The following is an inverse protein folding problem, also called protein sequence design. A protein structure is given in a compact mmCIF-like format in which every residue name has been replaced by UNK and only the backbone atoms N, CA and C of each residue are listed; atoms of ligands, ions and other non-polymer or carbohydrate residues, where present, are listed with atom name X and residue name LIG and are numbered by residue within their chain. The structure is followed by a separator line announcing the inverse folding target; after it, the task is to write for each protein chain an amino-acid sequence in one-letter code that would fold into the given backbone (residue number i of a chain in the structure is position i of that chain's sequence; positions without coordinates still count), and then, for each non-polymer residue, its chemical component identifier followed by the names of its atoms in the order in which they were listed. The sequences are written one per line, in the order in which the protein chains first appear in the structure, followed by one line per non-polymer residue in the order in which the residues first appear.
data_IF_921500995966
#
_entry.id   IF_921500995966
#
_cell.length_a   1.000
_cell.length_b   1.000
_cell.length_c   1.000
_cell.angle_alpha   90.00
_cell.angle_beta   90.00
_cell.angle_gamma   90.00
#
_symmetry.space_group_name_H-M   'P 1'
#
loop_
_entity.id
_entity.type
_entity.pdbx_description
1 polymer ?
#
# COMPACT_ATOMS: atom_id res chain seq x y z
N UNK A 1 -15.12 -24.44 -3.64
CA UNK A 1 -15.77 -23.92 -2.19
C UNK A 1 -16.36 -22.52 -2.44
N UNK A 2 -17.44 -22.04 -1.96
CA UNK A 2 -18.04 -21.08 -1.96
C UNK A 2 -17.29 -19.46 -1.61
N UNK A 3 -17.90 -18.38 -2.39
CA UNK A 3 -17.59 -17.00 -1.66
C UNK A 3 -19.11 -16.59 -1.27
N UNK A 4 -19.04 -15.87 -0.19
CA UNK A 4 -20.27 -14.76 -0.19
C UNK A 4 -19.74 -13.46 0.32
N UNK A 5 -20.57 -12.30 0.01
CA UNK A 5 -20.27 -10.59 0.40
C UNK A 5 -21.08 -10.26 1.47
N UNK A 6 -20.21 -9.31 2.82
CA UNK A 6 -20.79 -9.31 3.85
C UNK A 6 -20.56 -7.79 4.13
N UNK A 7 -21.80 -6.97 3.86
CA UNK A 7 -22.10 -5.63 4.55
C UNK A 7 -21.62 -5.23 5.44
N UNK A 8 -20.32 -4.66 5.59
CA UNK A 8 -20.08 -5.01 7.40
C UNK A 8 -18.73 -4.10 7.61
N UNK A 9 -18.39 -3.36 6.69
CA UNK A 9 -17.40 -2.07 6.51
C UNK A 9 -16.02 -2.62 6.63
N UNK A 10 -15.77 -4.13 5.85
CA UNK A 10 -14.60 -4.77 6.09
C UNK A 10 -14.27 -5.18 7.48
N UNK A 11 -15.02 -5.50 8.26
CA UNK A 11 -14.92 -5.63 10.04
C UNK A 11 -14.16 -7.19 9.53
N UNK A 12 -15.32 -8.12 9.05
CA UNK A 12 -15.11 -9.77 8.97
C UNK A 12 -13.53 -9.68 8.40
N UNK A 13 -12.76 -8.89 7.60
CA UNK A 13 -11.90 -9.35 7.57
C UNK A 13 -10.49 -8.06 7.87
N UNK A 14 -11.18 -7.89 9.11
CA UNK A 14 -10.28 -6.77 10.34
C UNK A 14 -9.18 -8.04 10.83
N UNK A 15 -8.22 -7.11 11.15
CA UNK A 15 -6.68 -7.80 11.59
C UNK A 15 -5.62 -7.05 12.28
N UNK A 16 -6.18 -6.45 13.30
CA UNK A 16 -5.14 -5.35 13.80
C UNK A 16 -4.04 -5.51 14.29
N UNK A 17 -3.07 -6.52 14.12
CA UNK A 17 -2.08 -7.04 13.91
C UNK A 17 -1.26 -6.63 12.69
N UNK A 18 -2.23 -6.40 11.93
CA UNK A 18 -1.51 -5.93 10.41
C UNK A 18 -1.90 -4.74 10.14
N UNK A 19 -1.41 -3.75 10.15
CA UNK A 19 -2.15 -2.53 9.43
C UNK A 19 -3.04 -2.49 8.08
N UNK A 20 -2.14 -2.78 7.21
CA UNK A 20 -3.57 -2.97 6.31
C UNK A 20 -4.60 -3.35 6.02
N UNK A 21 -5.11 -4.14 7.60
CA UNK A 21 -6.44 -5.08 7.60
C UNK A 21 -6.66 -4.27 9.24
N UNK A 22 -5.86 -3.36 10.12
CA UNK A 22 -6.36 -2.70 10.42
C UNK A 22 -7.91 -1.94 10.43
N UNK A 23 -8.66 -2.19 11.68
CA UNK A 23 -10.01 -0.87 11.26
C UNK A 23 -9.49 0.22 11.02
N UNK A 24 -9.29 1.40 11.32
CA UNK A 24 -8.44 2.39 11.26
C UNK A 24 -8.01 2.58 9.87
N UNK A 25 -7.42 1.30 9.26
CA UNK A 25 -6.74 1.34 7.75
C UNK A 25 -8.15 0.99 6.87
N UNK A 26 -8.99 0.47 7.31
CA UNK A 26 -10.23 -0.22 6.57
C UNK A 26 -11.33 0.77 6.21
N UNK A 27 -11.40 1.36 7.64
CA UNK A 27 -12.09 2.76 7.50
C UNK A 27 -11.34 4.03 6.57
N UNK A 28 -10.22 4.30 6.67
CA UNK A 28 -8.95 5.11 5.88
C UNK A 28 -9.66 5.16 4.29
N UNK A 29 -9.46 3.71 4.38
CA UNK A 29 -9.69 3.36 2.79
C UNK A 29 -10.88 3.22 2.08
N UNK A 30 -11.96 2.97 3.12
CA UNK A 30 -13.24 3.12 2.59
C UNK A 30 -13.72 1.86 2.48
N UNK A 31 -13.17 0.75 3.05
CA UNK A 31 -14.00 -0.88 3.24
C UNK A 31 -15.43 -0.59 3.34
N UNK A 32 -16.31 -1.25 2.37
CA UNK A 32 -17.59 -1.34 2.65
C UNK A 32 -17.97 -2.81 2.59
N UNK A 33 -17.23 -4.03 2.32
CA UNK A 33 -17.77 -5.35 2.25
C UNK A 33 -16.69 -6.11 3.08
N UNK A 34 -16.70 -6.88 3.33
CA UNK A 34 -16.25 -8.61 3.18
C UNK A 34 -16.21 -9.47 2.64
N UNK A 35 -15.69 -9.99 1.78
CA UNK A 35 -15.61 -11.27 0.90
C UNK A 35 -15.20 -13.02 1.94
N UNK A 36 -16.40 -13.32 1.86
CA UNK A 36 -15.70 -14.62 2.77
C UNK A 36 -15.67 -16.09 1.90
N UNK A 37 -14.47 -16.52 1.87
CA UNK A 37 -13.91 -17.67 0.88
C UNK A 37 -14.08 -18.62 2.02
N UNK A 38 -14.67 -19.72 1.68
CA UNK A 38 -14.84 -21.33 2.13
C UNK A 38 -15.25 -21.22 3.67
N UNK A 39 -16.60 -20.77 3.66
CA UNK A 39 -17.35 -20.43 5.56
C UNK A 39 -15.91 -19.50 6.26
N UNK A 40 -15.29 -18.77 6.19
CA UNK A 40 -14.80 -17.90 6.72
C UNK A 40 -13.00 -18.57 7.20
N UNK A 41 -12.62 -19.52 6.13
CA UNK A 41 -11.22 -19.86 5.40
C UNK A 41 -10.30 -18.67 5.30
N UNK A 42 -10.94 -17.61 4.31
CA UNK A 42 -10.03 -16.73 4.38
C UNK A 42 -11.28 -15.40 4.43
N UNK A 43 -10.70 -14.41 4.21
CA UNK A 43 -11.76 -12.51 4.49
C UNK A 43 -10.86 -11.54 3.50
N UNK A 44 -11.07 -11.24 2.47
CA UNK A 44 -10.63 -9.92 1.87
C UNK A 44 -11.76 -8.68 2.37
N UNK A 45 -10.94 -8.02 2.45
CA UNK A 45 -11.55 -6.30 2.41
C UNK A 45 -11.82 -6.07 1.19
N UNK A 46 -12.86 -5.81 0.97
CA UNK A 46 -13.24 -5.11 -0.29
C UNK A 46 -13.83 -3.43 -0.06
N UNK A 47 -13.38 -3.01 -1.17
CA UNK A 47 -14.72 -1.40 -1.67
C UNK A 47 -15.51 -1.68 -2.58
N UNK A 48 -16.82 -2.10 -2.70
CA UNK A 48 -17.63 -2.76 -3.46
C UNK A 48 -17.77 -0.95 -4.13
N UNK A 49 -18.27 -1.36 -5.79
CA UNK A 49 -17.98 0.36 -5.93
C UNK A 49 -19.35 -0.10 -7.89
N UNK A 50 -20.28 0.82 -7.62
CA UNK A 50 -21.26 0.68 -8.75
C UNK A 50 -20.89 0.85 -10.20
N UNK A 51 -21.81 -0.27 -11.02
CA UNK A 51 -21.18 -0.03 -12.65
C UNK A 51 -22.54 0.21 -12.92
N UNK A 52 -22.97 1.22 -14.72
CA UNK A 52 -24.05 1.08 -14.74
C UNK A 52 -25.26 1.74 -14.13
N UNK A 53 -25.53 2.66 -13.60
CA UNK A 53 -26.07 3.54 -12.62
C UNK A 53 -26.46 2.80 -11.51
N UNK A 54 -25.69 1.44 -11.07
CA UNK A 54 -25.88 0.72 -10.29
C UNK A 54 -26.85 -0.56 -10.49
N UNK A 55 -26.51 -1.00 -11.38
CA UNK A 55 -27.41 -2.14 -11.88
C UNK A 55 -26.46 -3.57 -11.99
N UNK A 56 -25.12 -3.09 -12.15
CA UNK A 56 -24.15 -4.34 -11.31
C UNK A 56 -23.51 -3.13 -10.79
N UNK A 57 -22.40 -4.29 -9.97
CA UNK A 57 -21.44 -3.90 -8.83
C UNK A 57 -20.35 -5.21 -9.23
N UNK A 58 -18.83 -4.02 -9.07
CA UNK A 58 -17.36 -4.99 -9.28
C UNK A 58 -17.05 -4.69 -7.20
N UNK A 59 -15.61 -5.13 -6.71
CA UNK A 59 -15.03 -5.03 -5.94
C UNK A 59 -13.32 -4.82 -6.19
N UNK A 60 -12.88 -4.02 -5.10
CA UNK A 60 -11.59 -3.27 -5.38
C UNK A 60 -11.20 -3.41 -3.60
N UNK A 61 -9.86 -4.56 -3.71
CA UNK A 61 -9.34 -4.44 -2.37
C UNK A 61 -8.60 -2.67 -2.12
N UNK A 62 -8.72 -2.52 -0.85
CA UNK A 62 -8.02 -1.42 -0.37
C UNK A 62 -6.69 -1.15 -0.67
N UNK A 63 -5.89 -0.27 -1.04
CA UNK A 63 -5.05 0.23 -1.75
C UNK A 63 -3.48 -0.03 -0.51
N UNK A 64 -2.41 -0.32 -1.11
CA UNK A 64 -1.23 -1.17 -0.24
C UNK A 64 -1.43 -2.70 -0.53
N UNK A 65 -1.27 -3.28 0.68
CA UNK A 65 -1.17 -4.44 0.55
C UNK A 65 -1.90 -5.50 1.50
N UNK A 66 -3.61 -5.40 1.35
CA UNK A 66 -4.29 -5.84 2.68
C UNK A 66 -4.65 -7.35 2.76
N UNK A 67 -4.09 -8.04 1.30
CA UNK A 67 -4.31 -9.76 1.42
C UNK A 67 -5.96 -9.75 1.71
N UNK A 68 -5.70 -10.86 2.08
CA UNK A 68 -6.53 -11.57 3.31
C UNK A 68 -6.62 -11.92 4.60
N UNK A 69 -7.40 -12.26 5.68
CA UNK A 69 -7.41 -12.45 6.71
C UNK A 69 -7.76 -14.09 7.15
N UNK A 70 -7.28 -14.82 7.90
CA UNK A 70 -7.57 -15.83 8.70
C UNK A 70 -6.70 -17.14 7.44
N UNK A 71 -7.07 -18.04 7.93
CA UNK A 71 -5.50 -19.41 7.47
C UNK A 71 -6.66 -20.26 6.88
N UNK A 72 -5.73 -20.57 5.45
CA UNK A 72 -6.45 -22.05 4.93
C UNK A 72 -4.86 -22.67 4.98
N UNK A 73 -4.96 -23.83 5.10
CA UNK A 73 -3.79 -25.04 4.86
C UNK A 73 -4.07 -25.52 3.08
N UNK A 74 -3.25 -25.24 2.19
CA UNK A 74 -2.49 -25.60 0.88
C UNK A 74 -3.12 -24.08 -0.14
N UNK A 75 -3.12 -24.68 -1.37
CA UNK A 75 -3.34 -23.43 -1.92
C UNK A 75 -5.01 -22.83 -2.44
N UNK A 76 -5.38 -22.29 -2.67
CA UNK A 76 -7.11 -21.55 -2.51
C UNK A 76 -6.63 -21.30 -4.18
N UNK A 77 -6.73 -22.06 -5.30
CA UNK A 77 -7.37 -21.56 -6.73
C UNK A 77 -8.52 -21.30 -7.11
N UNK A 78 -8.39 -19.63 -7.18
CA UNK A 78 -9.73 -19.02 -7.57
C UNK A 78 -11.08 -19.41 -8.43
N UNK A 79 -9.88 -20.23 -9.47
CA UNK A 79 -10.69 -20.59 -10.46
C UNK A 79 -11.71 -22.14 -9.95
N UNK A 80 -11.22 -22.20 -8.43
CA UNK A 80 -12.38 -23.40 -7.95
C UNK A 80 -13.29 -22.71 -7.16
N UNK A 81 -13.47 -21.67 -6.88
CA UNK A 81 -14.46 -21.19 -6.10
C UNK A 81 -15.78 -20.43 -6.96
N UNK A 82 -16.78 -20.95 -6.11
CA UNK A 82 -18.56 -20.11 -6.51
C UNK A 82 -18.63 -19.21 -6.05
N UNK A 83 -18.44 -18.06 -7.11
CA UNK A 83 -18.46 -16.92 -6.39
C UNK A 83 -20.58 -16.33 -6.76
N UNK A 84 -20.97 -16.94 -7.43
CA UNK A 84 -22.36 -16.37 -7.62
C UNK A 84 -23.24 -15.68 -6.81
N UNK A 85 -22.76 -16.35 -5.35
CA UNK A 85 -23.40 -15.82 -3.65
C UNK A 85 -23.51 -14.15 -3.77
N UNK A 86 -21.63 -13.77 -4.23
CA UNK A 86 -21.43 -12.29 -4.03
C UNK A 86 -22.14 -11.23 -4.76
N UNK A 87 -23.10 -11.89 -6.01
CA UNK A 87 -23.53 -11.17 -6.62
C UNK A 87 -22.64 -9.83 -7.63
N UNK A 88 -21.13 -10.17 -7.71
CA UNK A 88 -20.09 -9.28 -7.95
C UNK A 88 -19.98 -9.47 -9.50
N UNK A 89 -19.96 -8.92 -10.61
CA UNK A 89 -18.99 -8.76 -11.94
C UNK A 89 -17.62 -9.32 -12.14
N UNK A 90 -16.70 -8.34 -11.02
CA UNK A 90 -15.14 -9.04 -11.05
C UNK A 90 -14.67 -8.43 -9.34
N UNK A 91 -13.32 -9.25 -9.61
CA UNK A 91 -12.83 -8.34 -8.02
C UNK A 91 -11.53 -8.24 -8.38
N UNK A 92 -10.45 -6.75 -8.35
CA UNK A 92 -9.51 -7.17 -8.49
C UNK A 92 -8.81 -6.74 -6.92
N UNK A 93 -7.92 -8.01 -6.02
CA UNK A 93 -7.23 -8.21 -5.36
C UNK A 93 -5.65 -7.57 -5.22
N UNK A 94 -5.37 -6.83 -4.66
CA UNK A 94 -4.28 -6.62 -3.83
C UNK A 94 -3.73 -7.72 -3.08
N UNK A 95 -2.27 -8.61 -3.28
CA UNK A 95 -1.92 -9.61 -2.26
C UNK A 95 -1.12 -8.33 -1.62
N UNK A 96 -1.03 -10.28 -0.06
CA UNK A 96 0.56 -8.94 0.44
C UNK A 96 1.89 -9.35 -0.03
N UNK A 97 3.00 -8.58 0.85
CA UNK A 97 3.75 -9.09 -0.31
C UNK A 97 4.78 -10.18 0.29
N UNK A 98 4.93 -11.13 -0.74
CA UNK A 98 6.15 -12.23 -0.61
C UNK A 98 4.55 -13.43 -0.68
N UNK A 99 4.08 -13.96 -0.04
CA UNK A 99 3.20 -15.00 -0.08
C UNK A 99 1.55 -14.68 -0.54
N UNK A 100 1.38 -15.43 -1.34
CA UNK A 100 -0.16 -14.85 -1.43
C UNK A 100 -1.12 -15.88 -1.38
N UNK A 101 -2.35 -14.97 -0.71
CA UNK A 101 -3.32 -15.33 -0.13
C UNK A 101 -4.28 -16.72 -1.18
N UNK A 102 -4.03 -16.29 -2.55
CA UNK A 102 -4.63 -16.59 -3.15
C UNK A 102 -3.52 -17.83 -4.35
N UNK A 103 -3.85 -19.02 -5.11
CA UNK A 103 -3.04 -19.04 -5.91
C UNK A 103 -2.97 -18.25 -7.32
N UNK A 104 -2.20 -18.52 -8.22
CA UNK A 104 -2.99 -18.13 -9.54
C UNK A 104 -2.55 -16.62 -10.03
N UNK A 105 -2.16 -15.74 -9.06
CA UNK A 105 -1.80 -14.16 -8.83
C UNK A 105 -0.74 -13.85 -10.01
N UNK A 106 -1.49 -12.81 -10.76
CA UNK A 106 -0.01 -11.94 -11.55
C UNK A 106 0.97 -11.70 -10.67
N UNK A 107 2.08 -11.72 -10.81
CA UNK A 107 3.10 -10.69 -10.60
C UNK A 107 3.04 -9.09 -11.10
N UNK A 108 2.56 -8.38 -10.04
CA UNK A 108 2.62 -6.94 -10.70
C UNK A 108 3.87 -6.53 -10.56
N UNK A 109 4.68 -6.59 -10.09
CA UNK A 109 5.72 -6.69 -9.70
C UNK A 109 6.51 -7.07 -8.53
N UNK A 110 8.01 -6.37 -8.60
CA UNK A 110 9.37 -7.26 -7.39
C UNK A 110 9.12 -5.29 -6.54
N UNK A 111 9.12 -5.74 -5.51
CA UNK A 111 9.32 -4.72 -4.05
C UNK A 111 10.80 -4.78 -3.61
N UNK A 112 10.99 -3.73 -3.27
CA UNK A 112 12.84 -3.81 -2.46
C UNK A 112 12.85 -3.90 -1.13
N UNK A 113 13.59 -4.62 -0.83
CA UNK A 113 13.52 -5.19 0.68
C UNK A 113 14.83 -4.47 1.22
N UNK A 114 15.21 -3.79 2.02
CA UNK A 114 16.07 -4.01 2.93
C UNK A 114 15.94 -4.39 4.43
N UNK A 115 16.46 -5.81 4.48
CA UNK A 115 17.13 -6.64 5.41
C UNK A 115 18.33 -5.70 6.50
N UNK A 116 18.22 -4.53 7.68
CA UNK A 116 19.78 -3.95 7.96
C UNK A 116 20.02 -3.37 7.46
N UNK A 117 21.34 -2.55 7.09
CA UNK A 117 21.72 -1.51 6.75
C UNK A 117 22.80 -2.02 5.22
N UNK A 118 23.23 -3.27 5.50
CA UNK A 118 24.01 -4.01 4.62
C UNK A 118 23.96 -3.82 3.00
N UNK A 119 22.22 -3.44 2.52
CA UNK A 119 21.96 -2.75 1.20
C UNK A 119 22.29 -1.50 0.66
N UNK A 120 22.30 -0.32 1.84
CA UNK A 120 22.63 0.88 1.41
C UNK A 120 24.02 0.76 0.62
N UNK A 121 24.26 1.30 -0.75
CA UNK A 121 25.25 1.58 -1.53
C UNK A 121 26.10 2.71 -0.85
N UNK A 122 27.03 2.76 -1.19
CA UNK A 122 28.65 3.79 -0.74
C UNK A 122 27.86 5.04 -1.02
N UNK A 123 27.68 5.12 -1.76
CA UNK A 123 27.37 6.24 -2.82
C UNK A 123 25.84 7.37 -1.35
N UNK A 124 24.86 6.75 -1.43
CA UNK A 124 23.92 6.91 -0.42
C UNK A 124 24.03 6.73 1.13
N UNK A 125 25.16 5.99 1.81
CA UNK A 125 26.07 6.16 2.98
C UNK A 125 26.97 7.68 2.70
N UNK A 126 26.99 8.01 1.85
CA UNK A 126 28.28 9.30 1.95
C UNK A 126 27.22 10.56 1.99
N UNK A 127 25.97 10.10 0.66
CA UNK A 127 25.40 11.33 1.25
C UNK A 127 24.43 11.70 2.10
N UNK A 128 23.98 10.59 2.60
CA UNK A 128 23.18 10.66 3.92
C UNK A 128 24.05 11.41 5.14
N UNK A 129 25.50 10.71 5.28
CA UNK A 129 26.21 11.36 6.02
C UNK A 129 26.53 12.75 6.10
N UNK A 130 26.64 13.54 4.36
CA UNK A 130 26.71 14.86 4.25
C UNK A 130 25.35 15.44 4.93
N UNK A 131 24.01 14.99 4.61
CA UNK A 131 23.32 15.46 5.12
C UNK A 131 23.08 15.82 6.86
N UNK A 132 23.79 14.99 7.39
CA UNK A 132 23.64 14.84 8.95
C UNK A 132 24.61 16.13 9.23
N UNK A 133 25.87 16.25 8.36
CA UNK A 133 26.93 17.58 9.21
C UNK A 133 26.24 18.94 8.22
N UNK A 134 25.01 19.02 7.23
CA UNK A 134 24.24 20.21 7.18
C UNK A 134 23.34 20.21 8.03
N UNK A 135 22.93 19.76 9.39
CA UNK A 135 21.88 19.85 10.04
C UNK A 135 20.93 18.80 9.88
N UNK A 136 20.65 18.23 8.70
CA UNK A 136 19.38 17.23 8.90
C UNK A 136 19.19 16.19 9.62
N UNK A 137 18.47 16.37 10.01
CA UNK A 137 17.88 15.15 11.25
C UNK A 137 16.65 14.16 10.75
N UNK A 138 16.43 12.84 10.86
CA UNK A 138 15.80 11.87 11.30
C UNK A 138 14.49 11.75 12.41
N UNK A 139 13.77 12.16 12.31
CA UNK A 139 12.74 11.82 13.84
C UNK A 139 11.73 10.52 13.51
N UNK A 140 11.66 9.78 14.42
CA UNK A 140 10.54 8.77 14.05
C UNK A 140 9.95 8.70 15.30
N UNK A 141 8.56 8.51 14.56
CA UNK A 141 8.00 9.57 16.19
C UNK A 141 6.83 7.94 15.94
N UNK A 142 6.01 7.57 16.89
CA UNK A 142 5.09 6.64 17.03
C UNK A 142 4.15 7.47 15.87
N UNK A 143 3.12 6.65 15.56
CA UNK A 143 1.84 7.26 15.01
C UNK A 143 0.64 7.65 15.90
N UNK A 144 0.68 7.54 16.86
CA UNK A 144 -0.15 7.72 17.90
C UNK A 144 0.43 8.94 18.64
N UNK A 145 1.53 9.53 18.74
CA UNK A 145 2.42 10.18 19.81
C UNK A 145 2.93 11.60 18.24
N UNK A 146 2.33 11.00 16.94
CA UNK A 146 2.00 12.03 16.38
C UNK A 146 1.64 13.55 16.34
N UNK A 147 2.02 14.70 16.83
CA UNK A 147 1.06 15.91 17.02
C UNK A 147 0.62 16.89 16.08
N UNK A 148 -0.37 17.55 16.17
CA UNK A 148 -0.82 18.16 14.68
C UNK A 148 0.41 19.02 13.87
N UNK A 149 1.24 19.76 14.46
CA UNK A 149 2.03 20.28 13.78
C UNK A 149 3.27 19.43 13.16
N UNK A 150 3.67 18.49 13.84
CA UNK A 150 4.36 17.11 13.09
C UNK A 150 3.48 16.50 11.39
N UNK A 151 2.35 15.87 11.79
CA UNK A 151 1.53 15.90 11.08
C UNK A 151 1.58 16.88 9.61
N UNK A 152 0.68 18.36 10.18
CA UNK A 152 0.90 19.53 9.52
C UNK A 152 2.18 19.24 8.39
N UNK A 153 3.58 19.36 8.47
CA UNK A 153 4.59 19.22 8.06
C UNK A 153 4.74 18.22 7.33
N UNK A 154 4.48 16.99 7.40
CA UNK A 154 4.13 15.85 6.79
C UNK A 154 3.17 16.16 5.43
N UNK A 155 1.87 16.69 5.50
CA UNK A 155 1.04 16.39 4.75
C UNK A 155 1.70 18.13 3.78
N UNK A 156 2.13 19.15 4.14
CA UNK A 156 2.67 20.10 3.44
C UNK A 156 3.90 19.05 2.19
N UNK A 157 4.74 18.45 2.63
CA UNK A 157 5.59 17.71 1.58
C UNK A 157 5.04 16.79 0.78
N UNK A 158 3.92 15.66 1.67
CA UNK A 158 3.41 15.16 0.67
C UNK A 158 2.51 15.63 -0.43
N UNK A 159 1.44 16.65 -0.13
CA UNK A 159 0.80 17.37 -1.32
C UNK A 159 1.76 18.06 -2.15
N UNK A 160 3.15 19.08 -1.89
CA UNK A 160 4.07 19.64 -2.93
C UNK A 160 5.02 18.76 -3.28
N UNK A 161 4.87 17.34 -2.61
CA UNK A 161 5.05 16.03 -4.06
C UNK A 161 4.00 15.41 -4.99
N UNK A 162 3.35 15.26 -4.22
CA UNK A 162 1.67 14.82 -5.40
C UNK A 162 1.68 16.50 -6.31
N UNK A 163 1.40 17.45 -5.97
CA UNK A 163 1.48 18.50 -7.11
C UNK A 163 2.37 18.22 -8.29
N UNK A 164 3.98 18.94 -7.52
CA UNK A 164 5.50 18.05 -8.55
C UNK A 164 5.17 17.24 -9.79
N UNK A 165 4.85 15.95 -8.81
CA UNK A 165 4.81 14.69 -10.38
C UNK A 165 3.55 14.59 -10.73
N UNK A 166 2.62 15.99 -10.62
CA UNK A 166 1.04 15.29 -11.35
C UNK A 166 0.80 13.90 -10.72
N UNK A 167 0.54 13.43 -10.00
CA UNK A 167 0.28 12.13 -9.07
C UNK A 167 -1.61 12.60 -9.86
N UNK A 168 -2.06 11.20 -9.56
CA UNK A 168 -3.94 10.72 -10.14
C UNK A 168 -4.68 11.56 -8.59
N UNK A 169 -5.79 12.08 -9.20
CA UNK A 169 -6.47 12.56 -8.19
C UNK A 169 -6.41 11.54 -6.70
N UNK A 170 -6.70 10.44 -7.15
CA UNK A 170 -6.59 9.40 -5.80
C UNK A 170 -5.38 9.31 -4.86
N UNK A 171 -4.73 9.94 -4.84
CA UNK A 171 -3.69 10.50 -4.23
C UNK A 171 -3.12 11.71 -3.31
N UNK A 172 -4.63 11.96 -3.98
CA UNK A 172 -4.81 13.71 -3.17
C UNK A 172 -5.49 13.13 -1.85
N UNK A 173 -4.70 12.55 -0.99
CA UNK A 173 -5.90 12.41 0.64
C UNK A 173 -5.97 13.77 1.24
N UNK A 174 -7.18 13.66 2.21
CA UNK A 174 -7.50 14.61 3.03
C UNK A 174 -6.74 14.44 4.15
N UNK A 175 -6.49 15.66 4.83
CA UNK A 175 -5.68 15.26 6.41
C UNK A 175 -6.54 14.27 7.30
N UNK A 176 -7.81 13.80 7.14
CA UNK A 176 -8.50 13.02 8.00
C UNK A 176 -7.72 11.77 7.67
N UNK A 177 -7.20 11.61 6.57
CA UNK A 177 -6.85 9.96 5.92
C UNK A 177 -5.53 9.69 6.73
N UNK A 178 -4.69 10.67 6.72
CA UNK A 178 -3.48 10.77 7.42
C UNK A 178 -3.49 10.62 9.28
N UNK A 179 -4.58 11.34 9.46
CA UNK A 179 -4.64 11.46 11.17
C UNK A 179 -5.24 9.65 11.46
N UNK A 180 -6.10 9.04 10.63
CA UNK A 180 -7.09 7.94 10.84
C UNK A 180 -5.28 6.98 10.85
N UNK A 181 -4.47 6.96 9.74
CA UNK A 181 -3.41 6.24 9.28
C UNK A 181 -2.50 5.80 10.63
N UNK A 182 -2.36 7.61 11.05
CA UNK A 182 -1.40 7.49 12.30
C UNK A 182 -1.74 7.13 13.87
N UNK A 183 -3.69 6.89 14.17
CA UNK A 183 -3.90 6.43 15.24
C UNK A 183 -3.37 4.77 15.40
N UNK A 184 -3.28 4.11 14.40
CA UNK A 184 -2.53 2.60 14.53
C UNK A 184 -1.02 2.62 15.05
N UNK A 185 -1.39 1.79 16.21
CA UNK A 185 0.14 1.68 16.90
C UNK A 185 1.03 0.40 15.97
N UNK A 186 0.42 0.02 15.10
CA UNK A 186 1.22 -0.55 14.00
C UNK A 186 1.76 0.69 13.07
N UNK A 187 2.27 2.29 13.21
CA UNK A 187 2.38 2.99 11.93
C UNK A 187 3.00 4.18 12.59
N UNK A 188 4.09 4.41 12.03
CA UNK A 188 5.01 5.75 12.26
C UNK A 188 5.20 6.87 11.20
N UNK A 189 5.88 7.98 11.89
CA UNK A 189 5.27 8.96 11.17
C UNK A 189 7.01 9.25 11.21
N UNK A 190 8.13 8.91 9.92
CA UNK A 190 9.17 9.81 9.95
C UNK A 190 9.66 11.11 9.74
N UNK A 191 10.02 12.01 10.17
CA UNK A 191 9.92 13.50 9.52
C UNK A 191 11.36 13.53 9.49
N UNK A 192 12.05 14.41 8.63
CA UNK A 192 12.79 14.96 7.93
C UNK A 192 13.11 16.51 8.25
N UNK A 193 13.82 17.08 9.32
CA UNK A 193 13.67 18.21 9.69
C UNK A 193 15.13 19.04 9.22
N UNK A 194 15.69 20.08 8.90
CA UNK A 194 16.51 21.10 9.05
C UNK A 194 16.06 22.50 9.93
N UNK A 195 16.99 22.53 10.57
CA UNK A 195 16.80 24.00 11.54
C UNK A 195 15.42 23.85 12.09
N UNK A 196 15.32 22.82 12.85
CA UNK A 196 13.62 22.74 13.57
C UNK A 196 12.35 22.81 12.54
N UNK A 197 12.76 23.02 10.95
CA UNK A 197 11.49 22.97 10.06
C UNK A 197 11.36 21.21 9.51
N UNK A 198 10.06 20.77 9.78
CA UNK A 198 9.69 19.81 8.92
C UNK A 198 9.98 19.96 7.70
N UNK A 199 10.64 18.86 6.81
CA UNK A 199 10.62 19.96 5.11
C UNK A 199 10.45 18.20 4.17
N UNK A 200 10.87 16.68 5.15
CA UNK A 200 10.68 15.84 4.69
C UNK A 200 9.33 14.89 5.52
N UNK A 201 9.00 14.19 4.39
CA UNK A 201 8.10 13.42 5.91
C UNK A 201 8.10 11.80 5.17
N UNK A 202 7.48 10.77 5.89
CA UNK A 202 7.67 9.34 5.30
C UNK A 202 5.95 8.69 6.74
N UNK A 203 5.25 8.02 5.90
CA UNK A 203 4.67 7.02 6.87
C UNK A 203 5.66 5.74 6.49
N UNK A 204 5.46 5.22 7.79
CA UNK A 204 5.96 3.69 7.61
C UNK A 204 5.15 3.23 8.32
N UNK A 205 4.39 1.25 8.19
CA UNK A 205 3.61 0.64 8.83
C UNK A 205 3.78 -0.74 8.85
N UNK A 206 3.93 -1.10 10.05
CA UNK A 206 3.98 -3.21 9.98
C UNK A 206 2.58 -3.65 9.88
N UNK A 207 2.89 -4.70 8.64
CA UNK A 207 1.91 -5.74 8.21
C UNK A 207 2.68 -6.86 7.63
N UNK A 208 2.35 -8.20 7.87
CA UNK A 208 2.69 -9.31 7.44
C UNK A 208 3.83 -9.63 7.36
N UNK A 209 4.74 -9.01 9.04
CA UNK A 209 6.10 -9.37 8.54
C UNK A 209 6.99 -8.24 8.13
N UNK A 210 6.73 -7.73 7.76
CA UNK A 210 7.41 -6.53 7.29
C UNK A 210 6.84 -5.11 7.72
N UNK A 211 8.05 -4.00 7.92
CA UNK A 211 7.98 -2.02 7.98
C UNK A 211 7.73 -1.91 6.52
N UNK A 212 6.72 -1.08 5.99
CA UNK A 212 6.51 -0.68 4.82
C UNK A 212 6.70 0.82 4.79
N UNK A 213 7.30 1.22 3.90
CA UNK A 213 7.05 2.48 3.14
C UNK A 213 6.13 2.97 2.82
N UNK A 214 4.81 3.29 3.34
CA UNK A 214 3.65 3.87 3.02
C UNK A 214 3.55 5.04 1.98
N UNK A 215 3.34 5.94 2.45
CA UNK A 215 3.35 7.19 1.84
C UNK A 215 4.76 8.21 1.95
N UNK A 216 5.04 9.10 1.54
CA UNK A 216 6.16 9.90 1.58
C UNK A 216 6.16 11.46 0.26
N UNK A 217 6.94 12.43 1.33
CA UNK A 217 6.86 13.73 0.40
C UNK A 217 8.10 14.30 0.63
N UNK A 218 8.76 15.42 0.20
CA UNK A 218 9.86 16.07 0.47
C UNK A 218 9.56 17.54 -0.22
N UNK A 219 9.67 18.55 0.42
CA UNK A 219 8.63 19.86 0.20
C UNK A 219 9.99 20.29 -0.82
N UNK A 220 9.72 21.54 -1.81
CA UNK A 220 10.75 21.83 -3.02
C UNK A 220 11.61 22.20 -2.62
N UNK A 221 11.88 22.98 -1.47
CA UNK A 221 13.09 23.40 -1.08
C UNK A 221 14.38 22.89 -0.84
N UNK A 222 13.71 21.47 -0.65
CA UNK A 222 14.63 20.51 0.44
C UNK A 222 14.94 19.46 -0.45
N UNK A 223 14.48 19.56 -2.09
CA UNK A 223 14.95 18.08 -3.18
C UNK A 223 16.55 18.53 -3.35
N UNK A 224 17.06 19.28 -3.37
CA UNK A 224 18.65 19.79 -3.69
C UNK A 224 19.34 18.50 -2.73
N UNK A 225 18.48 18.53 -1.75
CA UNK A 225 19.60 17.81 -0.40
C UNK A 225 19.04 16.69 -0.60
N UNK A 226 17.75 16.13 -1.07
CA UNK A 226 17.22 14.42 -1.11
C UNK A 226 16.93 13.98 0.53
N UNK A 227 16.57 14.82 1.36
CA UNK A 227 16.51 14.03 2.84
C UNK A 227 15.64 12.65 2.87
N UNK A 228 15.01 12.50 1.94
CA UNK A 228 14.36 11.00 1.65
C UNK A 228 15.06 9.80 1.91
N UNK A 229 16.89 10.48 1.82
CA UNK A 229 17.51 9.06 1.97
C UNK A 229 18.47 8.71 3.46
N UNK A 230 17.83 9.98 4.12
CA UNK A 230 18.14 10.16 5.82
C UNK A 230 16.85 9.18 6.32
N UNK A 231 15.36 9.34 5.88
CA UNK A 231 14.43 8.93 5.89
C UNK A 231 14.56 7.34 5.79
N UNK A 232 14.78 7.04 4.62
CA UNK A 232 15.19 5.83 4.65
C UNK A 232 16.03 5.19 5.43
N UNK A 233 17.42 5.73 5.29
CA UNK A 233 18.28 5.15 6.84
C UNK A 233 17.26 4.86 7.84
N UNK A 234 16.46 5.91 8.56
CA UNK A 234 16.04 5.69 9.76
C UNK A 234 14.88 4.64 9.75
N UNK A 235 14.30 4.25 8.51
CA UNK A 235 13.10 3.60 8.66
C UNK A 235 14.21 2.41 8.74
N UNK A 236 15.08 1.77 7.60
CA UNK A 236 16.02 0.67 8.21
C UNK A 236 16.26 0.60 9.37
N UNK A 237 16.71 1.05 10.46
CA UNK A 237 17.26 1.22 11.75
C UNK A 237 15.91 0.83 12.62
N UNK A 238 14.63 1.47 12.22
CA UNK A 238 13.23 1.20 12.58
C UNK A 238 13.25 -0.19 12.47
N UNK A 239 13.06 -0.36 11.44
CA UNK A 239 13.24 -2.00 11.01
C UNK A 239 13.81 -3.23 11.59
N UNK A 240 15.12 -2.84 11.76
CA UNK A 240 16.05 -3.89 12.27
C UNK A 240 15.54 -3.88 14.41
N UNK A 241 15.38 -2.45 14.39
CA UNK A 241 14.85 -2.53 15.68
C UNK A 241 13.34 -3.37 15.91
N UNK A 242 12.47 -3.34 15.43
CA UNK A 242 11.07 -4.32 15.50
C UNK A 242 11.28 -5.96 15.14
N UNK A 243 12.79 -6.00 14.64
CA UNK A 243 12.68 -7.28 13.77
C UNK A 243 11.97 -7.55 12.31
N UNK A 244 11.85 -6.50 11.72
CA UNK A 244 10.73 -6.27 10.54
C UNK A 244 11.84 -6.17 9.14
N UNK A 245 12.18 -6.51 8.19
CA UNK A 245 12.69 -6.15 6.95
C UNK A 245 11.79 -4.85 6.37
N UNK A 246 12.47 -4.10 6.23
CA UNK A 246 11.77 -2.96 5.35
C UNK A 246 11.44 -2.50 3.59
N UNK A 247 10.02 -3.16 3.73
CA UNK A 247 9.85 -3.01 2.16
C UNK A 247 9.55 -1.42 1.84
N UNK A 248 10.36 -1.37 0.69
CA UNK A 248 10.12 -0.04 -0.06
C UNK A 248 9.48 0.24 -0.89
N UNK A 249 8.66 -0.73 -1.15
CA UNK A 249 7.79 -0.31 -2.71
C UNK A 249 8.80 -1.14 -3.98
N UNK A 250 7.96 -0.41 -4.85
CA UNK A 250 8.73 -0.66 -6.39
C UNK A 250 8.85 0.81 -7.13
N UNK A 251 9.07 0.47 -8.09
CA UNK A 251 8.98 1.97 -9.05
C UNK A 251 7.58 2.51 -9.81
N UNK A 252 7.24 3.42 -10.40
CA UNK A 252 5.82 3.27 -10.91
C UNK A 252 5.58 2.14 -12.30
N UNK A 253 7.02 2.33 -13.31
CA UNK A 253 7.34 1.58 -14.15
C UNK A 253 9.07 0.76 -13.82
N UNK A 254 8.87 -0.61 -13.91
CA UNK A 254 9.83 -1.56 -13.92
C UNK A 254 11.08 -0.29 -14.25
N UNK A 255 12.60 -0.65 -13.58
CA UNK A 255 13.55 0.71 -14.25
C UNK A 255 13.56 1.84 -14.33
N UNK A 256 12.59 2.63 -13.80
CA UNK A 256 12.49 4.14 -13.53
C UNK A 256 13.61 4.70 -12.17
N UNK A 257 13.96 5.71 -12.54
CA UNK A 257 14.51 6.59 -11.08
C UNK A 257 14.14 6.13 -10.03
N UNK A 258 12.77 6.18 -9.88
CA UNK A 258 12.19 5.48 -8.54
C UNK A 258 12.61 4.34 -7.71
N UNK A 259 12.58 3.12 -8.99
CA UNK A 259 12.64 1.95 -8.96
C UNK A 259 14.48 1.89 -8.30
N UNK A 260 15.52 2.30 -9.51
CA UNK A 260 16.81 2.31 -8.97
C UNK A 260 17.30 3.32 -7.73
N UNK A 261 16.64 3.90 -7.56
CA UNK A 261 16.54 4.82 -5.90
C UNK A 261 16.52 3.97 -4.84
N UNK A 262 15.37 3.21 -4.48
CA UNK A 262 14.99 2.46 -3.51
C UNK A 262 15.82 1.04 -3.97
N UNK A 263 16.19 0.05 -5.13
CA UNK A 263 17.17 -0.59 -5.12
C UNK A 263 18.23 -0.32 -4.43
N UNK A 264 18.72 0.75 -4.54
CA UNK A 264 19.77 1.54 -3.97
C UNK A 264 20.32 1.06 -2.48
N UNK A 265 19.11 1.00 -1.70
CA UNK A 265 18.84 0.69 -0.28
C UNK A 265 18.45 -0.78 0.04
N UNK A 266 18.09 -1.54 -0.91
CA UNK A 266 17.78 -2.79 -0.77
C UNK A 266 19.22 -3.88 -0.97
N UNK A 267 18.99 -5.03 -0.34
CA UNK A 267 19.79 -6.36 0.11
C UNK A 267 18.92 -7.42 -0.89
N UNK A 268 17.19 -7.24 -1.03
CA UNK A 268 16.16 -8.46 -1.57
C UNK A 268 15.24 -8.39 -1.97
N UNK A 269 14.79 -8.45 -2.71
CA UNK A 269 13.44 -8.72 -3.07
C UNK A 269 12.43 -9.07 -3.02
N UNK A 270 11.37 -8.98 -3.34
CA UNK A 270 9.91 -9.72 -3.08
C UNK A 270 8.78 -9.60 -3.54
N UNK A 271 8.29 -10.65 -4.53
CA UNK A 271 6.99 -10.87 -5.60
C UNK A 271 5.64 -10.02 -4.92
N UNK A 272 4.84 -9.02 -5.43
CA UNK A 272 3.90 -8.26 -5.07
C UNK A 272 2.88 -8.86 -5.84
N UNK A 273 1.91 -9.89 -6.14
CA UNK A 273 0.60 -10.20 -6.63
C UNK A 273 -0.32 -9.65 -6.59
N UNK A 274 -1.16 -9.35 -7.73
CA UNK A 274 -2.51 -9.10 -8.01
C UNK A 274 -3.05 -10.13 -8.53
N UNK A 275 -4.36 -10.31 -8.13
CA UNK A 275 -5.51 -10.83 -8.67
C UNK A 275 -7.00 -10.25 -9.45
N UNK A 276 -7.25 -11.03 -10.84
CA UNK A 276 -8.09 -10.40 -11.63
C UNK A 276 -9.29 -11.23 -11.98
N UNK A 277 -10.49 -11.39 -10.99
CA UNK A 277 -10.98 -12.34 -10.34
C UNK A 277 -12.67 -12.24 -11.36
N UNK A 278 -13.04 -13.14 -12.13
CA UNK A 278 -14.36 -12.36 -12.93
C UNK A 278 -15.04 -13.75 -12.40
N UNK A 279 -16.07 -12.99 -11.45
CA UNK A 279 -17.10 -13.76 -10.88
C UNK A 279 -18.36 -14.03 -11.38
N UNK A 280 -19.22 -13.04 -12.80
CA UNK A 280 -20.17 -13.20 -13.35
C UNK A 280 -19.37 -13.08 -14.86
N UNK A 281 -19.13 -14.14 -15.52
CA UNK A 281 -18.22 -14.34 -16.61
C UNK A 281 -19.42 -13.69 -17.65
N UNK A 282 -20.66 -13.33 -17.52
CA UNK A 282 -21.80 -12.92 -18.75
C UNK A 282 -21.57 -11.83 -18.87
N UNK A 283 -22.05 -10.93 -17.74
CA UNK A 283 -21.67 -9.83 -16.81
C UNK A 283 -20.65 -9.11 -17.41
N UNK A 284 -19.78 -9.53 -17.43
CA UNK A 284 -18.41 -9.00 -17.51
C UNK A 284 -17.85 -8.73 -18.83
N UNK A 285 -18.37 -9.97 -19.88
CA UNK A 285 -18.60 -9.76 -21.23
C UNK A 285 -19.21 -8.86 -21.73
N UNK A 286 -20.18 -8.33 -21.12
CA UNK A 286 -21.45 -7.87 -22.10
C UNK A 286 -20.71 -6.55 -21.28
N UNK A 287 -20.09 -6.04 -20.03
CA UNK A 287 -20.02 -4.76 -19.81
C UNK A 287 -18.25 -4.48 -20.74
N UNK A 288 -17.51 -5.64 -20.95
CA UNK A 288 -16.27 -5.13 -21.29
C UNK A 288 -16.56 -4.76 -23.15
N UNK A 289 -18.06 -5.87 -23.49
CA UNK A 289 -18.26 -5.42 -24.95
C UNK A 289 -18.80 -3.87 -25.35
N UNK A 290 -19.63 -3.65 -24.22
CA UNK A 290 -19.82 -1.68 -24.68
C UNK A 290 -18.65 -0.71 -23.74
N UNK A 291 -17.63 -1.00 -23.07
CA UNK A 291 -16.90 -0.05 -22.90
C UNK A 291 -15.86 0.73 -23.92
N UNK A 292 -15.72 -0.55 -24.83
CA UNK A 292 -14.99 -0.36 -25.99
C UNK A 292 -13.41 -0.92 -25.02
N UNK A 293 -12.49 -0.86 -26.87
CA UNK A 293 -11.15 -1.32 -26.09
C UNK A 293 -10.45 -0.59 -25.26
N UNK A 294 -10.02 -1.09 -23.64
CA UNK A 294 -9.43 -1.00 -22.62
C UNK A 294 -7.38 -0.69 -22.63
N UNK A 295 -6.66 0.01 -22.33
CA UNK A 295 -5.72 -0.19 -22.48
C UNK A 295 -5.14 -1.40 -21.81
N UNK A 296 -4.12 -1.59 -22.42
CA UNK A 296 -3.91 -3.47 -22.40
C UNK A 296 -3.29 -3.67 -20.95
N UNK A 297 -3.69 -4.66 -20.76
CA UNK A 297 -3.32 -4.77 -18.73
C UNK A 297 -4.20 -4.36 -17.97
N UNK A 298 -5.19 -3.41 -18.29
CA UNK A 298 -6.23 -2.28 -17.26
C UNK A 298 -7.23 -3.02 -17.02
N UNK A 299 -7.26 -3.67 -15.88
CA UNK A 299 -8.21 -4.57 -15.87
C UNK A 299 -9.63 -3.85 -14.03
N UNK A 300 -10.67 -4.08 -14.09
CA UNK A 300 -11.84 -4.64 -15.68
C UNK A 300 -11.62 -3.49 -16.39
N UNK A 301 -11.78 -3.94 -18.02
CA UNK A 301 -11.93 -3.06 -18.83
C UNK A 301 -12.43 -1.87 -19.14
N UNK A 302 -14.14 -2.42 -18.28
CA UNK A 302 -14.77 -1.48 -17.89
C UNK A 302 -15.07 -0.35 -17.46
N UNK A 303 -14.02 -0.17 -16.78
CA UNK A 303 -13.26 1.16 -15.62
C UNK A 303 -12.00 1.86 -16.84
N UNK A 304 -11.99 1.41 -17.66
CA UNK A 304 -10.70 2.10 -18.41
C UNK A 304 -11.00 3.72 -18.61
#
# INVERSE_FOLDING_TARGET
MKATLIADGGAGASDPENFFRSPDFLEAEGATHTVEIGSGALRLPVIVRSIDEGEHVDAISPYGYPGASGRYEGEIDPSGIDWTETGLVSIFVRDRIGEPCLSGGTVRNHVHIADGDSGIRKRLREQIRKNERRGWEAQVIAGPEADAATRSAFERAYTETMARTGAAARYLYPSEYFERLLRSERSWLVLGARDGEGLAGAIAVASDGYLHYYLGGTAQEALSDSPMKNLFAAMIALGTELGLPLSLGGGLTPGDSLDDFKRGFANGEAPFHTHELVCDPAAYEELAAKSGPAPQGFFPPYRS
#
